data_IF_434633098387
#
_entry.id   IF_434633098387
#
_cell.length_a   1.000
_cell.length_b   1.000
_cell.length_c   1.000
_cell.angle_alpha   90.00
_cell.angle_beta   90.00
_cell.angle_gamma   90.00
#
_symmetry.space_group_name_H-M   'P 1'
#
loop_
_entity.id
_entity.type
_entity.pdbx_description
1 polymer ?
#
# COMPACT_ATOMS: atom_id res chain seq x y z
N UNK A 1 18.74 22.97 9.98
CA UNK A 1 20.52 22.57 9.56
C UNK A 1 21.05 24.17 9.62
N UNK A 2 20.71 25.00 9.57
CA UNK A 2 21.39 26.70 9.97
C UNK A 2 22.25 26.73 9.00
N UNK A 3 22.63 25.73 7.76
CA UNK A 3 23.99 26.05 6.97
C UNK A 3 23.28 27.33 5.46
N UNK A 4 22.19 27.54 5.97
CA UNK A 4 21.66 28.79 4.75
C UNK A 4 21.42 28.46 3.75
N UNK A 5 20.78 26.74 3.50
CA UNK A 5 20.05 25.92 2.67
C UNK A 5 18.93 25.91 2.89
N UNK A 6 18.24 25.44 2.35
CA UNK A 6 16.97 24.46 2.68
C UNK A 6 16.98 23.40 2.02
N UNK A 7 16.88 22.12 2.71
CA UNK A 7 17.15 20.94 2.25
C UNK A 7 16.27 19.59 2.55
N UNK A 8 16.00 18.35 1.77
CA UNK A 8 15.45 17.05 2.56
C UNK A 8 15.60 16.93 3.96
N UNK A 9 16.80 17.48 4.13
CA UNK A 9 17.48 17.54 5.81
C UNK A 9 17.02 18.45 6.63
N UNK A 10 16.46 19.78 6.07
CA UNK A 10 15.74 20.44 7.18
C UNK A 10 14.57 19.64 7.42
N UNK A 11 13.53 19.19 6.54
CA UNK A 11 12.63 18.61 6.70
C UNK A 11 12.74 17.47 8.18
N UNK A 12 13.62 16.49 7.57
CA UNK A 12 13.89 15.35 8.15
C UNK A 12 14.33 15.77 10.07
N UNK A 13 15.25 16.59 10.06
CA UNK A 13 15.74 17.28 11.05
C UNK A 13 14.15 17.68 11.84
N UNK A 14 13.28 17.78 11.12
CA UNK A 14 11.64 18.65 12.05
C UNK A 14 11.12 17.48 12.21
N UNK A 15 11.07 16.17 11.65
CA UNK A 15 10.46 15.20 11.99
C UNK A 15 11.05 14.51 13.60
N UNK A 16 12.37 14.37 13.45
CA UNK A 16 13.48 14.12 14.36
C UNK A 16 12.79 14.91 15.84
N UNK A 17 12.42 16.13 15.31
CA UNK A 17 12.32 17.03 16.34
C UNK A 17 11.13 16.84 17.24
N UNK A 18 9.92 16.87 16.03
CA UNK A 18 8.38 16.76 16.22
C UNK A 18 8.59 15.16 17.56
N UNK A 19 9.28 14.18 17.02
CA UNK A 19 9.01 13.01 17.80
C UNK A 19 10.23 12.74 18.54
N UNK A 20 10.97 14.16 19.53
CA UNK A 20 12.10 14.14 20.67
C UNK A 20 13.41 13.75 20.23
N UNK A 21 13.37 13.21 19.30
CA UNK A 21 15.03 12.57 18.62
C UNK A 21 15.86 13.62 18.96
N UNK A 22 15.57 15.08 18.15
CA UNK A 22 16.69 16.07 18.74
C UNK A 22 15.77 17.65 19.18
N UNK A 23 16.86 17.99 19.73
CA UNK A 23 16.35 19.59 20.49
C UNK A 23 17.19 20.76 19.05
N UNK A 24 15.77 21.78 19.11
CA UNK A 24 16.01 23.29 18.18
C UNK A 24 16.15 23.99 19.33
N UNK A 25 16.94 25.23 19.48
CA UNK A 25 17.37 26.12 19.67
C UNK A 25 16.19 27.12 19.46
N UNK A 26 16.04 28.36 19.63
CA UNK A 26 15.35 29.52 19.53
C UNK A 26 14.98 29.93 17.93
N UNK A 27 16.14 30.28 17.38
CA UNK A 27 16.93 30.15 16.00
C UNK A 27 15.94 29.29 14.90
N UNK A 28 16.45 28.05 15.44
CA UNK A 28 16.01 26.94 14.76
C UNK A 28 14.48 26.74 14.54
N UNK A 29 13.59 26.74 15.89
CA UNK A 29 11.93 27.18 16.13
C UNK A 29 11.55 27.71 14.87
N UNK A 30 12.26 29.07 14.98
CA UNK A 30 11.83 30.39 14.30
C UNK A 30 12.00 30.13 13.00
N UNK A 31 12.69 29.69 12.40
CA UNK A 31 12.96 29.09 10.65
C UNK A 31 12.47 27.76 10.23
N UNK A 32 12.42 26.96 11.37
CA UNK A 32 11.60 25.76 10.89
C UNK A 32 9.74 26.13 10.96
N UNK A 33 9.80 27.28 11.53
CA UNK A 33 8.04 27.18 11.11
C UNK A 33 7.95 28.13 9.96
N UNK A 34 7.74 27.72 9.29
CA UNK A 34 6.96 27.85 7.48
C UNK A 34 5.84 28.14 7.10
N UNK A 35 5.02 27.76 8.01
CA UNK A 35 3.59 27.82 7.91
C UNK A 35 2.60 29.42 8.33
N UNK A 36 3.52 29.67 9.32
CA UNK A 36 2.60 31.01 9.75
C UNK A 36 1.82 30.79 10.41
N UNK A 37 1.55 29.87 11.61
CA UNK A 37 0.54 29.68 12.35
C UNK A 37 0.53 29.26 13.88
N UNK A 38 1.20 28.10 13.88
CA UNK A 38 0.79 27.04 15.17
C UNK A 38 2.38 26.52 15.81
N UNK A 39 3.45 27.31 15.13
CA UNK A 39 4.53 27.10 15.90
C UNK A 39 4.93 25.71 15.22
N UNK A 40 5.68 24.36 15.41
CA UNK A 40 6.52 23.45 14.43
C UNK A 40 5.37 22.55 14.58
N UNK A 41 5.41 22.16 13.50
CA UNK A 41 4.25 20.71 13.14
C UNK A 41 4.70 20.20 12.11
N UNK A 42 3.89 19.29 12.08
CA UNK A 42 4.23 18.21 11.15
C UNK A 42 4.05 19.19 9.50
N UNK A 43 3.09 19.84 9.07
CA UNK A 43 2.95 20.38 8.27
C UNK A 43 3.97 21.25 7.73
N UNK A 44 4.42 21.93 8.62
CA UNK A 44 5.96 22.67 8.57
C UNK A 44 7.02 22.01 7.67
N UNK A 45 7.20 20.04 8.23
CA UNK A 45 7.89 19.44 7.69
C UNK A 45 7.58 19.04 5.93
N UNK A 46 6.01 18.97 5.72
CA UNK A 46 5.61 18.72 4.70
C UNK A 46 5.94 19.86 3.71
N UNK A 47 5.51 21.22 3.94
CA UNK A 47 5.77 22.26 2.92
C UNK A 47 7.54 22.65 3.03
N UNK A 48 8.38 22.59 3.91
CA UNK A 48 9.69 22.14 3.50
C UNK A 48 9.99 21.52 2.37
N UNK A 49 9.40 20.17 2.52
CA UNK A 49 9.76 19.02 1.37
C UNK A 49 9.47 19.33 0.49
N UNK A 50 8.11 19.48 0.01
CA UNK A 50 7.18 20.19 -1.49
C UNK A 50 8.54 21.83 -1.95
N UNK A 51 8.79 22.62 -1.09
CA UNK A 51 9.26 23.48 -1.07
C UNK A 51 10.72 23.18 -2.19
N UNK A 52 11.65 21.83 -1.73
CA UNK A 52 12.21 20.85 -2.09
C UNK A 52 12.01 20.96 -3.27
N UNK A 53 11.21 20.26 -3.66
CA UNK A 53 10.21 19.45 -4.65
C UNK A 53 9.87 20.24 -5.83
N UNK A 54 10.11 22.00 -5.63
CA UNK A 54 9.62 23.28 -6.55
C UNK A 54 8.55 22.95 -6.69
N UNK A 55 7.38 22.43 -5.94
CA UNK A 55 5.98 22.79 -5.72
C UNK A 55 5.43 24.19 -5.42
N UNK A 56 6.42 25.23 -4.79
CA UNK A 56 6.03 26.36 -4.59
C UNK A 56 7.39 27.35 -5.10
N UNK A 57 7.12 28.64 -5.97
CA UNK A 57 7.90 29.32 -6.67
C UNK A 57 8.79 30.33 -5.23
N UNK A 58 8.04 30.58 -4.91
CA UNK A 58 8.93 31.09 -3.47
C UNK A 58 8.70 30.63 -1.81
N UNK A 59 9.26 30.42 -0.83
CA UNK A 59 9.39 29.90 0.13
C UNK A 59 8.11 30.50 0.91
N UNK A 60 7.58 29.12 1.73
CA UNK A 60 6.32 29.32 2.03
C UNK A 60 5.37 30.52 2.62
N UNK A 61 6.09 30.67 3.97
CA UNK A 61 5.90 31.82 4.80
C UNK A 61 6.42 33.13 4.29
N UNK A 62 7.25 33.38 2.76
CA UNK A 62 7.16 34.60 2.49
C UNK A 62 6.78 34.63 0.94
N UNK A 63 5.86 33.94 0.23
CA UNK A 63 5.02 33.61 -0.34
C UNK A 63 3.33 34.03 -0.40
N UNK A 64 3.08 34.43 1.24
CA UNK A 64 2.16 34.59 1.27
C UNK A 64 0.75 33.53 1.05
N UNK A 65 -0.01 32.97 1.92
CA UNK A 65 -1.05 32.37 2.25
C UNK A 65 -0.54 30.60 1.37
N UNK A 66 -0.25 29.75 2.52
CA UNK A 66 -0.66 28.31 2.00
C UNK A 66 -1.43 27.90 2.41
N UNK A 67 -2.35 27.13 0.99
CA UNK A 67 -3.42 26.50 1.59
C UNK A 67 -3.34 25.29 2.09
N UNK A 68 -4.01 25.70 3.49
CA UNK A 68 -3.80 24.97 4.55
C UNK A 68 -4.71 23.77 4.50
N UNK A 69 -6.24 24.20 3.83
CA UNK A 69 -7.49 23.51 3.90
C UNK A 69 -7.42 21.90 3.62
N UNK A 70 -7.72 21.22 4.39
CA UNK A 70 -6.99 19.69 3.91
C UNK A 70 -8.75 19.09 4.81
N UNK A 71 -9.04 18.00 3.70
CA UNK A 71 -10.11 17.18 4.72
C UNK A 71 -9.86 15.96 3.78
N UNK A 72 -11.11 14.75 4.89
CA UNK A 72 -10.91 13.93 4.33
C UNK A 72 -11.69 12.78 4.88
N UNK A 73 -12.22 11.73 5.26
CA UNK A 73 -12.62 10.98 6.08
C UNK A 73 -11.71 9.47 6.21
N UNK A 74 -11.21 9.53 7.61
CA UNK A 74 -9.99 8.67 8.19
C UNK A 74 -10.83 7.37 8.52
N UNK A 75 -10.26 6.07 8.04
CA UNK A 75 -10.69 4.71 8.41
C UNK A 75 -10.17 3.79 8.17
N UNK A 76 -9.66 2.70 9.38
CA UNK A 76 -9.48 1.11 9.31
C UNK A 76 -9.46 0.17 8.55
N UNK A 77 -9.36 -0.28 7.63
CA UNK A 77 -10.00 -2.07 7.07
C UNK A 77 -9.91 -2.32 8.41
N UNK A 78 -11.18 -3.55 8.14
CA UNK A 78 -11.36 -4.90 8.83
C UNK A 78 -9.98 -5.74 8.48
N UNK A 79 -9.60 -6.17 9.61
CA UNK A 79 -8.40 -7.04 9.11
C UNK A 79 -7.64 -7.73 10.35
N UNK A 80 -7.06 -8.88 9.64
CA UNK A 80 -6.94 -9.83 10.55
C UNK A 80 -5.34 -10.17 10.92
N UNK A 81 -4.82 -9.66 12.47
CA UNK A 81 -3.40 -9.93 12.71
C UNK A 81 -3.32 -11.18 13.27
N UNK A 82 -1.42 -11.93 13.14
CA UNK A 82 -1.44 -13.43 13.62
C UNK A 82 -0.29 -13.38 14.35
N UNK A 83 -0.70 -13.86 15.51
CA UNK A 83 0.73 -13.84 16.29
C UNK A 83 1.83 -14.74 15.82
N UNK A 84 2.75 -13.97 16.29
CA UNK A 84 4.13 -14.33 15.80
C UNK A 84 4.60 -13.67 14.34
N UNK A 85 3.56 -12.87 13.90
CA UNK A 85 3.58 -11.71 12.31
C UNK A 85 4.29 -10.25 13.16
N UNK A 86 4.76 -9.72 12.27
CA UNK A 86 4.98 -8.66 11.67
C UNK A 86 3.48 -8.13 10.41
N UNK A 87 2.75 -7.32 10.96
CA UNK A 87 1.49 -7.12 10.28
C UNK A 87 1.15 -5.46 10.05
N UNK A 88 1.13 -5.06 8.94
CA UNK A 88 0.92 -3.41 8.51
C UNK A 88 -0.31 -3.39 8.62
N UNK A 89 -0.79 -2.17 9.07
CA UNK A 89 -2.13 -1.73 9.45
C UNK A 89 -2.28 -0.58 8.69
N UNK A 90 -2.76 -0.66 7.78
CA UNK A 90 -3.07 1.02 6.60
C UNK A 90 -4.27 1.96 7.52
N UNK A 91 -4.08 3.20 7.56
CA UNK A 91 -4.64 4.19 7.48
C UNK A 91 -5.18 4.78 6.31
N UNK A 92 -6.85 4.51 5.85
CA UNK A 92 -7.48 4.40 5.13
C UNK A 92 -7.70 6.16 5.02
N UNK A 93 -7.73 6.91 4.00
CA UNK A 93 -8.12 8.31 3.72
C UNK A 93 -9.42 7.96 2.23
N UNK A 94 -10.87 8.40 2.66
CA UNK A 94 -11.90 8.69 2.06
C UNK A 94 -12.37 10.04 1.27
N UNK A 95 -12.20 10.58 -0.09
CA UNK A 95 -12.59 11.81 -0.19
C UNK A 95 -11.27 13.11 0.16
N UNK A 96 -9.94 12.50 0.12
CA UNK A 96 -9.49 13.23 1.02
C UNK A 96 -8.98 14.60 -0.08
N UNK A 97 -8.58 15.69 0.18
CA UNK A 97 -8.07 16.85 -0.33
C UNK A 97 -7.14 17.38 0.68
N UNK A 98 -5.94 17.78 -0.42
CA UNK A 98 -4.89 18.39 0.00
C UNK A 98 -4.32 17.90 1.07
N UNK A 99 -4.58 16.68 1.44
CA UNK A 99 -3.56 16.19 2.54
C UNK A 99 -2.20 16.20 2.95
N UNK A 100 -1.26 17.14 3.25
CA UNK A 100 0.40 16.96 2.82
C UNK A 100 0.48 16.69 4.49
N UNK A 101 -0.25 16.84 5.65
CA UNK A 101 0.55 16.31 6.70
C UNK A 101 -0.95 15.85 7.64
N UNK A 102 0.02 14.63 8.29
CA UNK A 102 -1.22 14.13 9.35
C UNK A 102 -0.21 13.73 10.67
N UNK A 103 -0.74 14.33 11.52
CA UNK A 103 -0.74 14.33 13.21
C UNK A 103 -1.84 13.43 13.56
N UNK A 104 -1.74 12.90 14.91
CA UNK A 104 -2.55 12.33 15.73
C UNK A 104 -1.65 11.53 16.56
N UNK A 105 -2.83 11.36 17.83
CA UNK A 105 -2.81 10.33 18.87
C UNK A 105 -3.14 9.10 18.84
N UNK A 106 -2.30 7.85 18.88
CA UNK A 106 -2.76 6.46 18.77
C UNK A 106 -3.11 6.07 20.49
N UNK A 107 -3.65 5.50 20.48
CA UNK A 107 -3.70 4.55 21.99
C UNK A 107 -4.51 2.90 21.85
N UNK A 108 -3.57 2.47 21.97
CA UNK A 108 -3.63 0.96 21.79
C UNK A 108 -4.04 0.54 23.37
N UNK A 109 -5.43 -0.36 23.53
CA UNK A 109 -6.18 -1.75 23.96
C UNK A 109 -6.12 -3.42 23.94
N UNK A 110 -6.07 -3.81 24.81
CA UNK A 110 -5.70 -5.15 25.16
C UNK A 110 -4.90 -6.33 24.31
N UNK A 111 -4.60 -6.97 23.60
CA UNK A 111 -3.69 -7.79 23.65
C UNK A 111 -1.94 -7.18 23.22
N UNK A 112 -0.89 -7.13 24.33
CA UNK A 112 0.36 -6.67 24.01
C UNK A 112 1.14 -6.74 22.51
N UNK A 113 0.91 -5.68 21.82
CA UNK A 113 1.70 -5.38 20.20
C UNK A 113 2.35 -4.47 20.55
N UNK A 114 3.46 -4.72 19.08
CA UNK A 114 4.74 -3.50 19.33
C UNK A 114 4.12 -2.58 17.78
N UNK A 115 4.41 -1.53 17.94
CA UNK A 115 4.42 -0.66 16.87
C UNK A 115 5.95 -0.73 16.46
N UNK A 116 6.59 -1.02 15.45
CA UNK A 116 7.47 -0.81 14.49
C UNK A 116 8.00 -0.16 13.85
N UNK A 117 7.44 0.49 13.14
CA UNK A 117 7.64 1.76 12.37
C UNK A 117 6.06 2.26 12.05
N UNK A 118 6.37 3.76 11.16
CA UNK A 118 4.94 4.04 10.84
C UNK A 118 5.91 4.58 9.54
N UNK A 119 5.24 4.66 8.47
CA UNK A 119 5.73 4.82 6.85
C UNK A 119 4.38 6.16 6.44
N UNK A 120 4.78 6.83 5.36
CA UNK A 120 3.91 7.17 4.70
C UNK A 120 2.88 6.73 3.37
N UNK A 121 2.27 6.95 2.82
CA UNK A 121 1.54 6.38 1.21
C UNK A 121 3.06 6.28 0.06
N UNK A 122 2.74 5.63 -0.44
CA UNK A 122 3.02 4.90 -1.37
C UNK A 122 4.09 5.99 -2.62
N UNK A 123 3.15 7.14 -2.67
CA UNK A 123 3.36 8.63 -3.60
C UNK A 123 4.31 9.41 -3.09
N UNK A 124 4.81 10.31 -4.16
CA UNK A 124 5.68 11.05 -3.24
C UNK A 124 6.83 10.50 -2.22
N UNK A 125 7.56 11.61 -1.80
CA UNK A 125 8.47 11.36 0.11
C UNK A 125 7.87 11.69 0.85
N UNK A 126 7.78 10.53 1.87
CA UNK A 126 7.36 11.09 3.27
C UNK A 126 8.29 10.67 4.25
N UNK A 127 8.18 11.99 5.54
CA UNK A 127 8.80 11.70 6.28
C UNK A 127 7.56 11.38 7.45
N UNK A 128 8.10 10.12 8.33
CA UNK A 128 6.95 9.80 9.30
C UNK A 128 7.96 9.34 10.63
N UNK A 129 7.30 9.82 11.60
CA UNK A 129 7.81 9.53 13.01
C UNK A 129 6.93 9.50 14.22
N UNK A 130 7.06 8.58 15.03
CA UNK A 130 6.38 8.61 16.16
C UNK A 130 6.91 8.76 17.63
N UNK A 131 6.54 9.15 18.30
CA UNK A 131 6.98 9.42 20.16
C UNK A 131 6.21 9.07 20.41
N UNK A 132 6.65 9.02 21.99
CA UNK A 132 5.53 8.57 23.19
C UNK A 132 6.44 6.92 23.66
N UNK A 133 5.34 6.36 24.56
CA UNK A 133 5.55 4.79 25.18
C UNK A 133 4.07 4.17 24.45
N UNK A 134 4.62 2.72 24.38
CA UNK A 134 3.56 1.80 24.45
C UNK A 134 2.62 1.77 25.73
N UNK A 135 1.37 1.63 25.95
CA UNK A 135 0.65 1.92 24.79
C UNK A 135 0.04 3.13 23.63
N UNK A 136 0.69 4.26 24.27
CA UNK A 136 -0.12 5.52 23.82
C UNK A 136 1.27 6.10 22.72
N UNK A 137 1.19 6.83 21.59
CA UNK A 137 2.05 7.30 21.22
C UNK A 137 1.49 8.64 20.27
N UNK A 138 2.09 9.29 19.64
CA UNK A 138 2.17 10.50 18.78
C UNK A 138 2.21 10.00 17.53
N UNK A 139 1.67 10.35 16.07
CA UNK A 139 2.12 9.81 15.15
C UNK A 139 2.35 11.16 14.40
N UNK A 140 3.71 11.23 13.85
CA UNK A 140 4.11 13.15 13.03
C UNK A 140 3.89 12.37 11.63
N UNK A 141 3.68 13.02 10.31
CA UNK A 141 3.68 12.50 8.66
C UNK A 141 3.49 13.55 7.79
N UNK A 142 4.43 13.73 7.28
CA UNK A 142 4.18 14.76 5.59
C UNK A 142 5.17 14.57 4.98
N UNK A 143 4.73 15.14 3.95
CA UNK A 143 5.51 14.77 1.92
C UNK A 143 5.58 15.64 1.92
N UNK A 144 5.63 15.22 0.13
CA UNK A 144 6.21 16.29 -1.18
C UNK A 144 5.15 16.41 -2.00
N UNK A 145 3.97 15.32 -2.21
CA UNK A 145 2.67 15.44 -2.82
C UNK A 145 1.73 14.82 -1.83
N UNK A 146 0.81 15.99 -1.78
CA UNK A 146 -0.38 16.05 -0.86
C UNK A 146 -1.47 14.78 -1.12
N UNK A 147 -1.85 13.84 -0.35
CA UNK A 147 -2.63 12.82 -0.86
C UNK A 147 -4.39 13.90 -0.72
N UNK A 148 -4.54 13.22 -1.95
CA UNK A 148 -6.01 13.18 -2.51
C UNK A 148 -6.61 12.31 -3.22
N UNK A 149 -8.11 12.35 -3.39
CA UNK A 149 -8.94 11.08 -3.03
C UNK A 149 -9.32 10.17 -2.17
N UNK A 150 -8.98 8.62 -2.72
CA UNK A 150 -9.38 7.95 -1.65
C UNK A 150 -7.87 6.90 -1.83
N UNK A 151 -7.44 6.85 -1.00
CA UNK A 151 -5.84 5.66 -0.50
C UNK A 151 -5.53 5.12 0.76
N UNK A 152 -4.57 5.07 0.81
CA UNK A 152 -4.24 4.89 2.23
C UNK A 152 -3.55 5.96 2.93
N UNK A 153 -3.34 6.83 3.39
CA UNK A 153 -2.98 7.72 3.92
C UNK A 153 -1.35 7.81 4.72
N UNK A 154 -1.21 6.40 5.43
CA UNK A 154 -0.38 5.62 6.08
C UNK A 154 -0.23 4.21 6.62
N UNK A 155 0.92 3.62 6.84
CA UNK A 155 0.86 2.32 7.25
C UNK A 155 1.63 2.06 8.60
N UNK A 156 1.18 1.56 9.55
CA UNK A 156 1.92 1.12 11.24
C UNK A 156 1.63 -0.40 11.08
N UNK A 157 3.04 -0.89 11.43
CA UNK A 157 3.95 -1.85 11.43
C UNK A 157 3.93 -2.26 12.37
N UNK A 158 3.25 -3.17 13.03
CA UNK A 158 3.10 -3.94 14.22
C UNK A 158 3.74 -5.51 14.19
N UNK A 159 4.41 -5.34 15.26
CA UNK A 159 4.92 -6.78 15.98
C UNK A 159 4.05 -7.19 16.78
N UNK A 160 3.19 -8.59 16.40
CA UNK A 160 2.82 -9.40 17.10
C UNK A 160 3.09 -10.27 17.58
N UNK A 161 3.34 -10.76 19.44
CA UNK A 161 4.40 -11.76 19.94
C UNK A 161 3.02 -13.17 19.58
N UNK A 162 4.43 -14.11 19.80
CA UNK A 162 4.27 -15.37 19.41
C UNK A 162 3.05 -15.86 20.40
N UNK A 163 2.90 -15.28 21.83
CA UNK A 163 1.78 -15.65 22.87
C UNK A 163 0.60 -14.85 22.72
N UNK A 164 0.35 -13.95 21.47
CA UNK A 164 -1.06 -13.19 21.52
C UNK A 164 -1.75 -13.76 21.45
N UNK A 165 -2.72 -14.09 22.07
CA UNK A 165 -4.21 -14.65 21.98
C UNK A 165 -5.58 -13.69 21.79
N UNK A 166 -6.38 -13.45 21.10
CA UNK A 166 -7.04 -12.29 21.36
C UNK A 166 -7.76 -11.20 20.36
N UNK A 167 -7.97 -9.56 20.69
CA UNK A 167 -7.86 -8.95 20.45
C UNK A 167 -7.45 -7.88 21.15
N UNK A 168 -6.68 -7.09 20.08
CA UNK A 168 -6.61 -5.25 20.45
C UNK A 168 -7.14 -4.56 19.77
N UNK A 169 -7.56 -3.25 20.29
CA UNK A 169 -8.01 -1.91 19.20
C UNK A 169 -6.94 -1.21 19.19
N UNK A 170 -7.33 -0.40 18.76
CA UNK A 170 -6.70 0.69 18.09
C UNK A 170 -7.24 2.13 17.92
N UNK A 171 -7.24 3.33 18.64
CA UNK A 171 -8.09 4.33 18.74
C UNK A 171 -6.95 5.49 18.28
N UNK A 172 -7.09 6.05 17.27
CA UNK A 172 -6.87 7.24 16.65
C UNK A 172 -7.41 8.99 16.89
N UNK A 173 -6.97 9.73 17.96
CA UNK A 173 -7.78 10.87 18.12
C UNK A 173 -6.83 11.91 18.17
N UNK A 174 -7.45 13.19 18.56
CA UNK A 174 -6.46 14.59 18.15
C UNK A 174 -5.67 14.64 16.66
N UNK A 175 -6.85 14.08 16.08
CA UNK A 175 -6.38 14.21 14.99
C UNK A 175 -6.09 15.54 14.10
N UNK A 176 -5.24 16.03 13.37
CA UNK A 176 -4.97 16.86 12.37
C UNK A 176 -4.42 16.99 11.10
N UNK A 177 -4.67 17.29 10.46
CA UNK A 177 -4.65 17.44 8.83
C UNK A 177 -4.29 18.77 8.72
N UNK A 178 -2.67 18.85 8.09
CA UNK A 178 -2.44 20.10 7.69
C UNK A 178 -2.51 21.94 8.63
N UNK A 179 -2.24 21.18 9.80
CA UNK A 179 -2.31 22.06 10.97
C UNK A 179 -3.82 22.24 11.29
N UNK A 180 -5.27 21.59 10.52
CA UNK A 180 -6.40 21.54 10.83
C UNK A 180 -6.76 20.65 11.86
N UNK A 181 -7.50 20.72 13.06
CA UNK A 181 -8.07 19.82 13.90
C UNK A 181 -8.90 19.31 12.78
N UNK A 182 -9.63 17.79 13.16
CA UNK A 182 -10.72 17.59 12.62
C UNK A 182 -11.27 16.68 13.75
N UNK A 183 -12.69 17.35 13.95
CA UNK A 183 -13.27 16.51 14.74
C UNK A 183 -13.66 15.15 14.92
N UNK A 184 -13.22 13.84 15.47
CA UNK A 184 -13.11 12.49 15.69
C UNK A 184 -12.68 11.88 16.16
N UNK A 185 -12.91 10.57 15.98
CA UNK A 185 -12.14 9.50 15.98
C UNK A 185 -12.71 8.72 15.40
N UNK A 186 -11.07 7.68 15.28
CA UNK A 186 -11.00 6.42 14.41
C UNK A 186 -10.93 5.05 15.19
N UNK A 187 -11.84 4.47 15.45
CA UNK A 187 -11.33 3.00 16.42
C UNK A 187 -11.40 1.70 15.14
N UNK A 188 -10.44 0.65 15.60
CA UNK A 188 -10.72 -0.32 15.04
C UNK A 188 -10.44 -1.03 15.95
N UNK A 189 -11.16 -2.42 16.41
CA UNK A 189 -11.00 -4.05 16.93
C UNK A 189 -10.12 -4.70 15.88
N UNK A 190 -9.24 -5.30 16.07
CA UNK A 190 -8.11 -6.41 15.26
C UNK A 190 -8.18 -7.47 16.25
N UNK A 191 -8.76 -9.40 15.41
CA UNK A 191 -8.76 -10.11 15.96
C UNK A 191 -7.15 -10.35 15.92
N UNK A 192 -6.96 -11.16 16.54
CA UNK A 192 -5.17 -11.58 16.35
C UNK A 192 -5.58 -13.23 16.52
N UNK A 193 -5.03 -14.29 15.26
CA UNK A 193 -5.11 -15.53 15.00
C UNK A 193 -4.04 -16.03 15.69
N UNK A 194 -4.02 -17.12 16.20
CA UNK A 194 -3.06 -17.68 17.10
C UNK A 194 -2.04 -19.04 16.02
N UNK A 195 -3.33 -19.11 14.67
CA UNK A 195 -2.13 -19.20 13.31
C UNK A 195 -2.40 -19.03 12.55
N UNK A 196 -0.68 -18.22 11.95
CA UNK A 196 -0.63 -17.35 11.09
C UNK A 196 -1.52 -18.37 10.13
N UNK A 197 -2.50 -18.26 9.36
CA UNK A 197 -2.43 -19.32 7.93
C UNK A 197 -1.29 -18.71 7.03
N UNK A 198 -0.03 -19.94 6.87
CA UNK A 198 0.42 -19.55 6.40
C UNK A 198 -0.04 -19.62 4.85
N UNK A 199 -0.20 -18.48 4.15
CA UNK A 199 -0.53 -18.43 2.45
C UNK A 199 0.28 -20.04 2.19
N UNK A 200 -0.11 -20.82 1.39
CA UNK A 200 0.63 -21.61 1.09
C UNK A 200 2.31 -21.12 0.75
N UNK A 201 3.12 -21.81 1.10
CA UNK A 201 4.65 -21.14 0.89
C UNK A 201 4.12 -21.44 -1.04
N UNK A 202 4.68 -20.44 -1.47
CA UNK A 202 4.34 -20.59 -3.10
C UNK A 202 5.34 -21.92 -4.03
N UNK A 203 4.07 -23.47 -3.37
CA UNK A 203 4.87 -24.31 -3.68
C UNK A 203 4.86 -24.02 -5.45
N UNK A 204 6.22 -24.04 -5.37
CA UNK A 204 6.86 -24.34 -6.24
C UNK A 204 6.54 -25.47 -7.46
N UNK A 205 5.70 -25.15 -8.22
CA UNK A 205 4.92 -26.72 -9.07
C UNK A 205 5.99 -27.53 -9.46
N UNK A 206 6.16 -28.84 -8.52
CA UNK A 206 7.21 -29.92 -8.74
C UNK A 206 7.08 -30.39 -9.91
N UNK A 207 6.15 -29.88 -11.01
CA UNK A 207 5.79 -30.92 -12.08
C UNK A 207 4.94 -29.75 -12.92
N UNK A 208 5.08 -29.95 -14.62
CA UNK A 208 4.43 -29.12 -15.45
C UNK A 208 2.61 -29.30 -15.36
N UNK A 209 1.90 -28.30 -15.34
CA UNK A 209 0.42 -29.38 -15.54
C UNK A 209 -0.32 -27.71 -16.47
N UNK A 210 -1.18 -28.27 -16.99
CA UNK A 210 -2.16 -27.49 -17.72
C UNK A 210 -3.71 -28.00 -17.14
N UNK A 211 -4.25 -27.29 -16.42
CA UNK A 211 -5.32 -27.13 -15.83
C UNK A 211 -6.54 -27.33 -16.66
N UNK A 212 -7.73 -28.10 -16.82
CA UNK A 212 -8.83 -27.54 -17.26
C UNK A 212 -9.44 -26.48 -17.01
N UNK A 213 -9.39 -25.67 -18.89
CA UNK A 213 -10.40 -25.15 -18.42
C UNK A 213 -11.01 -24.75 -17.96
N UNK A 214 -11.91 -23.70 -17.02
CA UNK A 214 -13.00 -23.32 -16.70
C UNK A 214 -14.13 -21.90 -16.54
N UNK A 215 -14.89 -21.81 -16.92
CA UNK A 215 -15.87 -23.15 -17.57
C UNK A 215 -15.81 -23.52 -18.47
N UNK A 216 -16.21 -24.84 -18.51
CA UNK A 216 -16.25 -25.18 -19.75
C UNK A 216 -17.14 -26.59 -20.06
N UNK A 217 -18.10 -26.40 -20.85
CA UNK A 217 -18.47 -25.46 -21.76
C UNK A 217 -18.68 -24.05 -20.93
N UNK A 218 -18.19 -22.70 -22.05
CA UNK A 218 -17.84 -21.54 -21.44
C UNK A 218 -18.56 -20.54 -22.67
N UNK A 219 -19.08 -19.34 -22.02
CA UNK A 219 -20.08 -18.48 -22.48
C UNK A 219 -19.47 -16.59 -22.04
N UNK A 220 -18.65 -15.99 -22.68
CA UNK A 220 -17.67 -16.35 -23.75
C UNK A 220 -16.42 -16.19 -23.23
N UNK A 221 -16.02 -16.25 -21.43
CA UNK A 221 -15.08 -16.44 -20.79
C UNK A 221 -14.44 -17.82 -20.37
N UNK A 222 -13.29 -17.76 -20.24
CA UNK A 222 -12.79 -19.16 -19.49
C UNK A 222 -11.34 -18.67 -18.90
N UNK A 223 -11.45 -19.53 -17.88
CA UNK A 223 -9.96 -19.33 -17.66
C UNK A 223 -8.75 -20.64 -17.49
N UNK A 224 -7.67 -20.07 -17.99
CA UNK A 224 -6.83 -21.51 -18.01
C UNK A 224 -5.49 -21.24 -17.75
N UNK A 225 -5.65 -21.89 -16.16
CA UNK A 225 -5.01 -22.52 -15.17
C UNK A 225 -3.81 -23.12 -15.32
N UNK A 226 -2.30 -22.89 -15.46
CA UNK A 226 -0.93 -24.02 -15.60
C UNK A 226 -0.19 -23.53 -14.78
N UNK A 227 0.79 -24.59 -14.13
CA UNK A 227 1.85 -24.61 -13.54
C UNK A 227 3.22 -25.18 -14.28
N UNK A 228 4.46 -24.47 -13.83
CA UNK A 228 5.51 -24.56 -14.51
C UNK A 228 6.89 -24.38 -13.51
N UNK A 229 7.54 -25.83 -13.73
CA UNK A 229 8.33 -26.35 -12.63
C UNK A 229 9.47 -25.34 -12.54
N UNK A 230 10.13 -25.03 -13.70
CA UNK A 230 11.67 -24.52 -13.81
C UNK A 230 11.30 -22.92 -14.61
N UNK A 231 12.16 -22.07 -14.98
CA UNK A 231 12.18 -21.11 -16.02
C UNK A 231 12.25 -21.74 -17.50
N UNK A 232 10.74 -21.60 -18.06
CA UNK A 232 10.77 -21.89 -19.06
C UNK A 232 9.97 -21.02 -20.39
N UNK A 233 10.58 -21.20 -21.88
CA UNK A 233 9.99 -20.57 -23.26
C UNK A 233 8.39 -21.16 -22.74
N UNK A 234 7.74 -20.72 -22.90
CA UNK A 234 5.86 -20.74 -23.03
C UNK A 234 5.50 -20.07 -24.13
N UNK A 235 4.10 -21.36 -24.58
CA UNK A 235 3.26 -20.31 -25.76
C UNK A 235 2.17 -21.11 -25.07
N UNK A 236 1.35 -20.18 -25.11
CA UNK A 236 -0.15 -20.37 -24.89
C UNK A 236 -1.06 -20.35 -26.22
N UNK A 237 -1.55 -20.62 -26.80
CA UNK A 237 -2.11 -20.93 -28.46
C UNK A 237 -3.59 -21.60 -28.48
N UNK A 238 -4.12 -20.61 -29.01
CA UNK A 238 -5.35 -21.16 -29.24
C UNK A 238 -6.00 -21.45 -30.56
N UNK A 239 -6.53 -22.68 -30.92
CA UNK A 239 -6.82 -23.08 -32.45
C UNK A 239 -8.12 -23.24 -32.24
N UNK A 240 -8.49 -22.94 -34.04
CA UNK A 240 -10.10 -23.30 -34.22
C UNK A 240 -10.25 -24.86 -34.66
N UNK A 241 -11.39 -25.46 -34.72
CA UNK A 241 -12.00 -26.84 -35.17
C UNK A 241 -11.05 -27.23 -36.43
N UNK A 242 -10.29 -26.39 -36.90
CA UNK A 242 -9.71 -26.47 -38.84
C UNK A 242 -8.12 -26.37 -38.31
N UNK A 243 -7.70 -26.34 -36.76
CA UNK A 243 -6.53 -26.18 -36.49
C UNK A 243 -5.49 -24.75 -37.14
N UNK A 244 -6.64 -23.61 -37.51
CA UNK A 244 -5.95 -22.56 -37.65
C UNK A 244 -5.89 -21.87 -36.22
N UNK A 245 -4.20 -21.55 -36.40
CA UNK A 245 -3.94 -20.22 -34.73
C UNK A 245 -5.32 -18.81 -35.12
N UNK A 246 -5.90 -18.76 -33.70
CA UNK A 246 -6.80 -18.01 -33.68
C UNK A 246 -6.53 -17.18 -33.18
N UNK A 247 -5.34 -16.98 -32.20
CA UNK A 247 -5.48 -16.47 -30.59
C UNK A 247 -3.60 -16.47 -30.05
N UNK A 248 -2.93 -16.10 -29.87
CA UNK A 248 -1.67 -16.19 -28.81
C UNK A 248 -2.00 -15.56 -27.29
N UNK A 249 -2.21 -16.38 -26.54
CA UNK A 249 -2.95 -15.67 -25.13
C UNK A 249 -1.39 -15.33 -23.93
N UNK A 250 -0.27 -16.24 -24.34
CA UNK A 250 1.07 -16.12 -23.83
C UNK A 250 2.43 -16.35 -24.70
N UNK A 251 3.37 -15.84 -24.77
CA UNK A 251 4.68 -16.13 -25.76
C UNK A 251 5.63 -15.38 -24.91
N UNK A 252 6.39 -16.05 -23.98
CA UNK A 252 7.54 -15.73 -23.88
C UNK A 252 7.97 -16.56 -22.31
N UNK A 253 9.68 -16.06 -22.69
CA UNK A 253 10.29 -16.80 -20.93
C UNK A 253 9.46 -16.33 -19.62
N UNK A 254 8.71 -17.67 -19.02
CA UNK A 254 8.08 -17.49 -17.52
C UNK A 254 9.01 -18.50 -16.31
N UNK A 255 9.12 -17.43 -15.16
CA UNK A 255 9.95 -18.16 -14.01
C UNK A 255 8.88 -19.50 -13.54
N UNK A 256 9.50 -20.47 -12.80
CA UNK A 256 8.75 -21.41 -12.14
C UNK A 256 7.49 -20.76 -11.03
N UNK A 257 6.24 -21.45 -11.69
CA UNK A 257 5.16 -20.90 -10.75
C UNK A 257 4.32 -21.40 -11.69
N UNK A 258 2.64 -20.60 -10.94
CA UNK A 258 1.64 -21.30 -11.12
C UNK A 258 0.78 -20.17 -12.15
N UNK A 259 0.22 -20.00 -13.23
CA UNK A 259 -0.39 -18.92 -13.69
C UNK A 259 -1.84 -19.07 -14.50
N UNK A 260 -2.31 -18.14 -14.06
CA UNK A 260 -4.01 -17.93 -14.94
C UNK A 260 -3.92 -17.25 -16.27
N UNK A 261 -4.56 -17.34 -17.17
CA UNK A 261 -5.42 -16.47 -17.95
C UNK A 261 -6.25 -16.74 -18.77
N UNK A 262 -6.87 -15.72 -18.61
CA UNK A 262 -8.45 -15.38 -19.47
C UNK A 262 -8.81 -15.18 -20.60
N UNK A 263 -9.14 -15.99 -21.36
CA UNK A 263 -9.41 -16.03 -22.54
C UNK A 263 -11.11 -15.18 -22.62
N UNK A 264 -11.29 -14.48 -23.27
CA UNK A 264 -12.29 -13.63 -23.59
C UNK A 264 -13.01 -13.79 -25.43
N UNK A 265 -13.24 -14.81 -25.18
CA UNK A 265 -14.16 -15.60 -26.90
C UNK A 265 -14.83 -14.46 -27.33
N UNK A 266 -15.02 -12.98 -26.62
CA UNK A 266 -16.42 -12.84 -27.32
C UNK A 266 -16.65 -12.05 -28.93
N UNK A 267 -15.29 -12.12 -29.53
CA UNK A 267 -14.80 -12.18 -31.17
C UNK A 267 -15.44 -13.17 -31.50
N UNK A 268 -15.64 -14.22 -31.39
CA UNK A 268 -15.28 -15.59 -32.53
C UNK A 268 -16.76 -16.48 -31.69
N UNK A 269 -16.80 -17.52 -32.96
CA UNK A 269 -18.08 -18.02 -32.89
C UNK A 269 -18.47 -19.37 -31.95
N UNK A 270 -19.72 -19.56 -31.98
CA UNK A 270 -19.94 -20.86 -30.87
C UNK A 270 -19.85 -22.05 -31.83
N UNK A 271 -18.73 -23.00 -30.98
CA UNK A 271 -18.44 -23.84 -31.69
C UNK A 271 -17.00 -24.29 -30.58
N UNK A 272 -15.98 -25.50 -31.03
CA UNK A 272 -14.49 -26.61 -30.50
C UNK A 272 -13.62 -25.26 -30.97
N UNK A 273 -13.35 -25.25 -29.40
CA UNK A 273 -11.67 -24.53 -29.81
C UNK A 273 -10.57 -25.51 -29.63
N UNK A 274 -9.22 -25.66 -29.51
CA UNK A 274 -7.97 -26.10 -28.90
C UNK A 274 -7.14 -25.17 -28.35
N UNK A 275 -7.30 -25.27 -27.24
CA UNK A 275 -5.89 -24.83 -26.24
C UNK A 275 -5.06 -25.45 -25.84
N UNK A 276 -3.38 -25.17 -26.43
CA UNK A 276 -2.69 -26.06 -27.04
C UNK A 276 -1.42 -24.67 -25.87
N UNK A 277 -0.66 -25.44 -24.75
CA UNK A 277 0.17 -25.31 -23.91
C UNK A 277 1.46 -25.62 -23.70
N UNK A 278 2.89 -25.35 -24.93
CA UNK A 278 3.93 -25.95 -24.68
C UNK A 278 4.41 -24.61 -23.91
N UNK A 279 5.68 -25.32 -22.90
CA UNK A 279 6.67 -24.98 -21.93
C UNK A 279 7.85 -26.04 -22.06
N UNK A 280 9.31 -25.33 -22.72
CA UNK A 280 10.22 -26.04 -23.07
C UNK A 280 9.96 -27.25 -23.50
N UNK A 281 10.60 -28.12 -23.15
CA UNK A 281 10.00 -29.70 -23.35
C UNK A 281 7.94 -30.34 -23.41
N UNK A 282 7.88 -29.56 -22.67
CA UNK A 282 6.47 -29.97 -22.17
C UNK A 282 5.04 -29.47 -23.12
N UNK A 283 4.21 -30.50 -23.63
CA UNK A 283 2.95 -29.99 -24.24
C UNK A 283 1.57 -30.30 -23.61
N UNK A 284 0.79 -29.92 -23.95
CA UNK A 284 -0.53 -30.31 -23.46
C UNK A 284 -1.65 -29.65 -24.51
N UNK A 285 -2.65 -30.27 -24.52
CA UNK A 285 -3.61 -29.61 -25.52
C UNK A 285 -5.17 -29.84 -24.63
N UNK A 286 -6.04 -28.86 -24.60
CA UNK A 286 -7.33 -29.10 -24.11
C UNK A 286 -8.11 -28.75 -24.91
N UNK A 287 -9.16 -29.04 -25.11
CA UNK A 287 -10.90 -29.10 -25.69
C UNK A 287 -11.68 -28.00 -25.47
N UNK A 288 -11.85 -26.91 -25.94
CA UNK A 288 -12.54 -25.69 -25.28
C UNK A 288 -14.15 -25.84 -26.06
N UNK A 289 -15.13 -25.89 -25.22
CA UNK A 289 -16.29 -25.53 -25.99
C UNK A 289 -16.80 -24.15 -25.69
N UNK A 290 -17.06 -23.38 -26.73
CA UNK A 290 -17.64 -21.84 -26.52
C UNK A 290 -19.36 -22.58 -27.26
N UNK A 291 -20.00 -21.87 -25.88
CA UNK A 291 -21.60 -21.93 -26.50
C UNK A 291 -22.24 -20.30 -25.89
N UNK A 292 -22.81 -19.76 -27.05
CA UNK A 292 -23.30 -18.01 -27.06
C UNK A 292 -24.54 -18.73 -26.94
#
# INVERSE_FOLDING_TARGET
>A
SLNGQVTMQDASLLFDYLAGGVHFNNLQRYLGEVSGLSGLTAYDGALITQFCFEQFPLFPVEGGIVEMYAEGNLSIPEITAYAGAEFELPVQIENGFNVAAFEADISLEGEPVVLLEIAGPNQGVWFARFSGEYPQCDLYLGGSEPCNGNQDLLYLTFHIPDTAAGSFSMLLSNIVLNETEIAGQVYQEIDIQSTRFQEPESIMPETFSFEPAYPNPFNPVANMVFSIPMMSQVKLTIYNSLGQEVEVMESGALPAGRYSRIWDATRYSSGIYIAELIAGNNRQCQKLLLVK
#
